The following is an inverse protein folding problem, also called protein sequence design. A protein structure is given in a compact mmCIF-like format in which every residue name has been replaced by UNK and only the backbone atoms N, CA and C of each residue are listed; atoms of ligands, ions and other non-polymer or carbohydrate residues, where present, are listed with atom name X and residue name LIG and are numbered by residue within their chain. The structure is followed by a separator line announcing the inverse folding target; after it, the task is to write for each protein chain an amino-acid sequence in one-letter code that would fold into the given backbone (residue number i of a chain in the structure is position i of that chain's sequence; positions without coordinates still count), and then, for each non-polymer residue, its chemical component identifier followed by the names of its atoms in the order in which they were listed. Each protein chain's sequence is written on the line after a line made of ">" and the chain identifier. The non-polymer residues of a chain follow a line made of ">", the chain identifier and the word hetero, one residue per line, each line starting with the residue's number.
data_IF_346317118816
#
_entry.id   IF_346317118816
#
_cell.length_a   1.000
_cell.length_b   1.000
_cell.length_c   1.000
_cell.angle_alpha   90.00
_cell.angle_beta   90.00
_cell.angle_gamma   90.00
#
_symmetry.space_group_name_H-M   'P 1'
#
loop_
_entity.id
_entity.type
_entity.pdbx_description
1 polymer ?
#
# COMPACT_ATOMS: atom_id res chain seq x y z
N UNK A 1 4.76 -20.68 -25.97
CA UNK A 1 4.38 -19.99 -24.43
C UNK A 1 4.63 -20.84 -23.54
N UNK A 2 4.65 -22.11 -22.98
CA UNK A 2 5.29 -23.08 -21.92
C UNK A 2 6.73 -22.35 -21.38
N UNK A 3 7.53 -22.58 -22.74
CA UNK A 3 9.16 -21.99 -22.30
C UNK A 3 9.13 -20.89 -21.57
N UNK A 4 8.41 -20.09 -22.34
CA UNK A 4 8.56 -18.34 -20.98
C UNK A 4 7.73 -18.04 -19.95
N UNK A 5 6.83 -19.07 -19.59
CA UNK A 5 6.56 -19.53 -18.13
C UNK A 5 7.56 -20.40 -17.14
N UNK A 6 7.53 -21.04 -17.79
CA UNK A 6 9.02 -21.83 -17.35
C UNK A 6 10.47 -20.65 -16.94
N UNK A 7 10.84 -19.82 -17.85
CA UNK A 7 11.75 -19.11 -17.82
C UNK A 7 11.55 -17.79 -16.86
N UNK A 8 10.36 -17.12 -17.18
CA UNK A 8 9.83 -16.30 -16.08
C UNK A 8 9.39 -17.00 -14.28
N UNK A 9 9.31 -17.85 -14.27
CA UNK A 9 8.94 -18.69 -13.24
C UNK A 9 10.50 -19.14 -11.88
N UNK A 10 11.56 -18.73 -12.61
CA UNK A 10 13.23 -19.01 -12.25
C UNK A 10 13.40 -17.61 -11.24
N UNK A 11 12.99 -16.25 -11.83
CA UNK A 11 13.38 -14.84 -11.40
C UNK A 11 12.85 -14.94 -10.18
N UNK A 12 11.08 -15.27 -9.69
CA UNK A 12 10.75 -14.85 -8.28
C UNK A 12 11.87 -15.66 -6.75
N UNK A 13 12.66 -16.29 -7.44
CA UNK A 13 13.31 -17.22 -6.66
C UNK A 13 14.41 -15.81 -5.82
N UNK A 14 14.85 -15.85 -6.95
CA UNK A 14 16.14 -14.51 -6.95
C UNK A 14 15.43 -13.70 -5.72
N UNK A 15 14.42 -12.92 -6.32
CA UNK A 15 13.47 -11.64 -5.88
C UNK A 15 12.94 -11.93 -4.28
N UNK A 16 12.85 -13.64 -4.26
CA UNK A 16 12.87 -13.88 -2.57
C UNK A 16 14.07 -13.17 -1.56
N UNK A 17 15.11 -13.48 -2.33
CA UNK A 17 16.18 -13.11 -1.35
C UNK A 17 16.56 -11.53 -1.76
N UNK A 18 16.18 -11.18 -2.33
CA UNK A 18 16.71 -9.52 -2.47
C UNK A 18 15.57 -9.14 -1.33
N UNK A 19 14.09 -9.58 -1.62
CA UNK A 19 13.16 -8.81 -0.45
C UNK A 19 13.55 -9.26 0.90
N UNK A 20 14.08 -10.31 1.07
CA UNK A 20 14.08 -10.72 2.14
C UNK A 20 15.57 -10.03 3.00
N UNK A 21 16.30 -9.48 2.00
CA UNK A 21 17.89 -8.62 2.49
C UNK A 21 16.83 -7.46 2.90
N UNK A 22 16.04 -6.83 2.01
CA UNK A 22 15.17 -5.43 2.15
C UNK A 22 14.53 -5.72 3.74
N UNK A 23 13.49 -6.47 3.51
CA UNK A 23 12.63 -6.48 5.07
C UNK A 23 13.58 -6.66 6.03
N UNK A 24 14.98 -7.42 6.11
CA UNK A 24 15.96 -7.59 7.18
C UNK A 24 16.34 -6.61 7.23
N UNK A 25 17.25 -5.44 6.24
CA UNK A 25 17.76 -4.00 6.64
C UNK A 25 16.50 -3.52 6.85
N UNK A 26 15.54 -3.25 6.66
CA UNK A 26 14.30 -2.29 7.09
C UNK A 26 13.84 -2.55 8.59
N UNK A 27 13.57 -3.90 8.99
CA UNK A 27 13.36 -4.26 10.28
C UNK A 27 14.73 -3.76 11.21
N UNK A 28 16.23 -3.76 11.18
CA UNK A 28 17.08 -3.65 11.54
C UNK A 28 17.01 -2.08 12.03
N UNK A 29 16.64 -1.37 11.03
CA UNK A 29 16.62 0.08 11.23
C UNK A 29 15.56 0.91 11.99
N UNK A 30 14.60 -0.52 11.93
CA UNK A 30 13.15 -0.39 12.90
C UNK A 30 13.10 -0.54 14.05
N UNK A 31 14.01 -1.96 14.58
CA UNK A 31 14.58 -2.66 15.99
C UNK A 31 14.41 -1.38 16.93
N UNK A 32 15.13 -0.03 16.63
CA UNK A 32 15.73 0.47 18.04
C UNK A 32 13.90 1.31 18.21
N UNK A 33 13.27 1.92 17.17
CA UNK A 33 12.31 1.85 17.22
C UNK A 33 11.06 1.89 17.67
N UNK A 34 10.71 0.28 18.01
CA UNK A 34 10.25 -0.80 18.78
C UNK A 34 10.81 -0.52 20.43
N UNK A 35 11.57 -0.41 20.81
CA UNK A 35 12.02 -0.30 22.28
C UNK A 35 11.20 1.10 22.78
N UNK A 36 10.98 2.17 21.93
CA UNK A 36 10.68 3.47 22.44
C UNK A 36 9.27 3.61 22.36
N UNK A 37 8.55 2.85 22.99
CA UNK A 37 7.01 2.93 23.07
C UNK A 37 6.25 4.18 22.38
N UNK A 38 6.34 5.86 22.47
CA UNK A 38 5.82 6.39 21.89
C UNK A 38 6.04 6.83 20.10
N UNK A 39 7.02 6.37 19.92
CA UNK A 39 7.95 6.22 18.23
C UNK A 39 7.34 5.22 17.94
N UNK A 40 7.39 3.82 18.40
CA UNK A 40 5.89 2.99 17.59
C UNK A 40 4.57 3.20 17.72
N UNK A 41 3.79 3.88 18.20
CA UNK A 41 3.00 4.71 17.92
C UNK A 41 2.74 5.41 16.77
N UNK A 42 3.51 6.52 17.07
CA UNK A 42 4.12 7.51 15.62
C UNK A 42 3.88 6.82 14.12
N UNK A 43 5.19 5.26 14.44
CA UNK A 43 5.05 4.28 13.17
C UNK A 43 3.79 4.05 12.51
N UNK A 44 3.09 3.64 13.86
CA UNK A 44 2.02 3.03 13.41
C UNK A 44 0.63 3.96 12.88
N UNK A 45 0.94 5.30 12.89
CA UNK A 45 0.21 6.34 13.19
C UNK A 45 0.13 6.73 11.48
N UNK A 46 1.66 6.97 11.26
CA UNK A 46 1.94 6.97 9.77
C UNK A 46 1.54 6.52 8.84
N UNK A 47 2.35 4.87 9.06
CA UNK A 47 1.12 3.51 8.12
C UNK A 47 -0.15 4.14 7.83
N UNK A 48 -0.96 4.15 8.22
CA UNK A 48 -2.47 4.09 8.68
C UNK A 48 -2.66 5.86 8.78
N UNK A 49 -2.29 6.48 8.44
CA UNK A 49 -2.41 8.03 7.87
C UNK A 49 -2.00 7.98 6.35
N UNK A 50 -1.05 7.41 5.96
CA UNK A 50 -0.50 7.47 4.80
C UNK A 50 -1.07 6.43 3.92
N UNK A 51 -2.01 5.03 4.22
CA UNK A 51 -2.93 4.57 3.54
C UNK A 51 -4.37 5.13 3.71
N UNK A 52 -4.71 6.08 4.27
CA UNK A 52 -5.83 6.42 4.55
C UNK A 52 -5.96 7.76 3.77
N UNK A 53 -4.51 8.19 3.61
CA UNK A 53 -4.44 9.04 2.44
C UNK A 53 -4.61 9.13 1.35
N UNK A 54 -3.65 7.48 0.90
CA UNK A 54 -3.41 6.82 -0.60
C UNK A 54 -5.08 7.01 -0.79
N UNK A 55 -5.90 6.21 -0.18
CA UNK A 55 -7.46 5.30 -0.14
C UNK A 55 -8.37 6.67 -0.59
N UNK A 56 -8.30 7.71 0.07
CA UNK A 56 -9.03 9.15 0.10
C UNK A 56 -8.57 9.79 -1.46
N UNK A 57 -7.14 9.71 -1.78
CA UNK A 57 -6.71 10.27 -3.02
C UNK A 57 -7.53 9.30 -4.47
N UNK A 58 -7.08 8.19 -4.00
CA UNK A 58 -7.56 7.55 -5.09
C UNK A 58 -9.07 7.13 -5.26
N UNK A 59 -9.77 7.07 -4.07
CA UNK A 59 -11.12 7.38 -4.11
C UNK A 59 -11.42 8.60 -4.91
N UNK A 60 -11.43 10.16 -4.78
CA UNK A 60 -11.39 10.94 -5.43
C UNK A 60 -11.12 11.01 -6.68
N UNK A 61 -10.02 10.64 -7.13
CA UNK A 61 -9.39 10.39 -8.65
C UNK A 61 -10.45 9.56 -9.00
N UNK A 62 -10.71 8.28 -8.90
CA UNK A 62 -11.70 7.38 -9.28
C UNK A 62 -13.42 8.09 -9.22
N UNK A 63 -13.58 8.81 -8.61
CA UNK A 63 -15.19 9.64 -8.47
C UNK A 63 -15.60 8.29 -7.78
N UNK A 64 -15.39 7.47 -7.07
CA UNK A 64 -15.84 6.63 -5.92
C UNK A 64 -16.06 7.52 -4.63
N UNK A 65 -17.31 8.32 -4.82
CA UNK A 65 -17.58 9.36 -3.57
C UNK A 65 -18.81 8.38 -3.94
N UNK A 66 -19.21 7.79 -1.98
CA UNK A 66 -20.41 7.40 -1.80
C UNK A 66 -21.77 7.65 -2.83
N UNK A 67 -22.05 6.88 -3.51
CA UNK A 67 -23.29 7.32 -4.22
C UNK A 67 -24.68 7.18 -3.43
N UNK A 68 -24.75 8.06 -2.66
CA UNK A 68 -25.67 8.00 -1.81
C UNK A 68 -26.64 9.39 -2.01
N UNK A 69 -26.43 10.16 -2.81
CA UNK A 69 -26.71 11.79 -3.18
C UNK A 69 -26.52 11.73 -4.51
N UNK A 70 -27.17 11.30 -5.30
CA UNK A 70 -28.06 11.44 -6.87
C UNK A 70 -28.46 12.67 -6.67
N UNK A 71 -27.89 13.66 -7.37
CA UNK A 71 -28.28 15.45 -7.48
C UNK A 71 -29.74 15.10 -7.78
N UNK A 72 -31.01 15.87 -7.81
CA UNK A 72 -32.20 15.63 -7.86
C UNK A 72 -31.87 15.39 -9.82
N UNK A 73 -32.83 14.91 -10.74
CA UNK A 73 -32.52 15.07 -12.13
C UNK A 73 -32.83 16.51 -12.18
N UNK A 74 -31.61 16.70 -12.93
CA UNK A 74 -31.70 18.56 -13.29
C UNK A 74 -32.30 18.43 -14.90
N UNK A 75 -33.83 18.38 -14.45
CA UNK A 75 -34.89 18.77 -16.10
C UNK A 75 -34.01 20.04 -16.82
N UNK A 76 -33.37 19.13 -17.70
CA UNK A 76 -32.70 20.54 -18.69
C UNK A 76 -33.93 20.46 -19.72
N UNK A 77 -35.30 21.54 -19.44
CA UNK A 77 -35.69 22.34 -20.23
C UNK A 77 -34.99 23.77 -20.73
#
# INVERSE_FOLDING_TARGET
>A
MKEFFLNVSRYPRYFITFLAGIFYSLYEWVRPTLTNRPTLIALIGILVTGFLFLTFTLQAMLGITETGLTPPPVDYF
#
